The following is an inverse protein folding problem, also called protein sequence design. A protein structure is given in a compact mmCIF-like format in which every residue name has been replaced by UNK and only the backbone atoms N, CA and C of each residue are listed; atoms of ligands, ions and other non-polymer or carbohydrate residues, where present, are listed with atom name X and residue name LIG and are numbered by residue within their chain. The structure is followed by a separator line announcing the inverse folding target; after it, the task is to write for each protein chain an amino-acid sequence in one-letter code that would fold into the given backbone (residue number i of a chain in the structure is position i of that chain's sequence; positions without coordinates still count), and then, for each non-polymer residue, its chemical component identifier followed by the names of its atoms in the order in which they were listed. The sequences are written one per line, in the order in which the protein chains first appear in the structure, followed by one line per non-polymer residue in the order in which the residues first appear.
data_IF_012344262875
#
_entry.id   IF_012344262875
#
_cell.length_a   1.000
_cell.length_b   1.000
_cell.length_c   1.000
_cell.angle_alpha   90.00
_cell.angle_beta   90.00
_cell.angle_gamma   90.00
#
_symmetry.space_group_name_H-M   'P 1'
#
loop_
_entity.id
_entity.type
_entity.pdbx_description
1 polymer ?
#
# COMPACT_ATOMS: atom_id res chain seq x y z
N UNK A 1 -8.06 6.03 9.24
CA UNK A 1 -7.73 7.14 9.54
C UNK A 1 -6.99 7.17 11.00
N UNK A 2 -5.86 7.42 10.76
CA UNK A 2 -4.44 7.47 11.91
C UNK A 2 -4.70 9.03 12.53
N UNK A 3 -5.20 9.58 13.60
CA UNK A 3 -4.75 11.08 14.42
C UNK A 3 -3.69 10.51 15.36
N UNK A 4 -2.79 11.62 15.20
CA UNK A 4 -1.48 11.19 16.40
C UNK A 4 -1.02 12.59 16.78
N UNK A 5 -1.29 12.77 17.89
CA UNK A 5 -0.77 13.94 18.73
C UNK A 5 0.40 13.44 19.75
N UNK A 6 1.33 14.78 19.34
CA UNK A 6 2.38 14.38 20.64
C UNK A 6 3.14 15.35 20.89
N UNK A 7 3.16 15.93 22.01
CA UNK A 7 3.87 16.81 23.23
C UNK A 7 5.02 16.86 23.60
N UNK A 8 5.84 17.80 23.49
CA UNK A 8 7.18 17.97 24.54
C UNK A 8 7.05 19.35 24.92
N UNK A 9 7.20 19.13 26.54
CA UNK A 9 7.63 20.16 27.46
C UNK A 9 8.95 20.17 27.99
N UNK A 10 9.61 21.69 28.26
CA UNK A 10 10.96 20.99 29.33
C UNK A 10 10.29 21.03 30.56
N UNK A 11 9.09 20.64 31.06
CA UNK A 11 8.72 20.44 32.56
C UNK A 11 8.08 19.19 32.33
N UNK A 12 7.53 18.39 31.37
CA UNK A 12 6.85 17.36 31.23
C UNK A 12 6.92 16.63 29.75
N UNK A 13 7.54 15.48 29.64
CA UNK A 13 7.88 14.40 28.31
C UNK A 13 9.25 14.47 28.19
N UNK A 14 9.77 14.11 26.97
CA UNK A 14 11.40 14.01 27.00
C UNK A 14 12.14 15.46 26.56
N UNK A 15 12.05 16.10 27.65
CA UNK A 15 12.55 17.29 27.56
C UNK A 15 12.64 17.73 25.82
N UNK A 16 12.25 19.30 25.92
CA UNK A 16 12.44 20.21 24.81
C UNK A 16 14.00 20.99 25.23
N UNK A 17 14.90 19.65 24.31
CA UNK A 17 16.35 20.46 24.46
C UNK A 17 16.57 21.97 23.90
N UNK A 18 16.50 22.52 24.31
CA UNK A 18 16.83 24.20 23.81
C UNK A 18 18.26 24.45 22.77
N UNK A 19 18.01 23.85 22.01
CA UNK A 19 19.09 23.59 20.61
C UNK A 19 18.51 22.94 19.71
N UNK A 20 18.79 23.51 18.26
CA UNK A 20 19.14 22.99 17.20
C UNK A 20 18.17 21.88 16.94
N UNK A 21 17.21 21.44 16.75
CA UNK A 21 16.59 20.52 15.90
C UNK A 21 14.70 20.01 15.82
N UNK A 22 14.32 21.33 15.17
CA UNK A 22 12.90 20.77 15.04
C UNK A 22 11.71 21.00 16.28
N UNK A 23 12.08 20.52 17.42
CA UNK A 23 11.43 20.48 19.29
C UNK A 23 11.65 21.45 20.23
N UNK A 24 12.42 22.65 19.50
CA UNK A 24 13.00 23.34 20.44
C UNK A 24 12.67 25.36 20.02
N UNK A 25 11.53 25.42 20.81
CA UNK A 25 11.25 27.19 20.87
C UNK A 25 11.39 27.15 22.40
N UNK A 26 11.50 28.42 22.81
CA UNK A 26 11.62 28.84 24.19
C UNK A 26 9.99 28.52 25.17
N UNK A 27 9.79 27.90 26.05
CA UNK A 27 8.56 27.10 25.90
C UNK A 27 8.06 25.98 25.78
N UNK A 28 8.41 25.34 25.13
CA UNK A 28 8.25 24.36 24.83
C UNK A 28 7.35 24.06 23.06
N UNK A 29 6.64 22.77 23.10
CA UNK A 29 6.39 22.46 21.58
C UNK A 29 4.96 21.46 21.30
N UNK A 30 4.08 22.21 20.86
CA UNK A 30 2.90 21.19 20.35
C UNK A 30 2.83 20.62 18.77
N UNK A 31 2.47 18.82 18.66
CA UNK A 31 2.15 18.99 17.36
C UNK A 31 1.16 18.03 16.84
N UNK A 32 0.06 17.93 16.22
CA UNK A 32 -1.23 17.75 15.94
C UNK A 32 -0.90 17.26 14.13
N UNK A 33 -0.98 15.94 13.70
CA UNK A 33 -0.97 15.58 12.49
C UNK A 33 -1.97 14.93 12.15
N UNK A 34 -2.64 15.12 10.94
CA UNK A 34 -3.88 14.57 10.69
C UNK A 34 -3.02 13.73 9.25
N UNK A 35 -4.12 11.99 8.89
CA UNK A 35 -3.58 11.22 7.68
C UNK A 35 -4.58 10.80 7.35
N UNK A 36 -4.94 11.31 6.30
CA UNK A 36 -5.93 10.39 5.40
C UNK A 36 -5.42 9.55 4.54
N UNK A 37 -5.49 8.39 4.45
CA UNK A 37 -5.54 7.16 3.45
C UNK A 37 -6.42 6.61 2.93
N UNK A 38 -6.76 7.03 1.69
CA UNK A 38 -7.98 6.23 1.01
C UNK A 38 -6.90 5.54 -0.11
N UNK A 39 -8.08 3.91 0.03
CA UNK A 39 -7.38 2.70 -1.09
C UNK A 39 -8.59 2.64 -1.77
N UNK A 40 -8.78 2.33 -2.81
CA UNK A 40 -9.79 1.46 -3.30
C UNK A 40 -8.72 0.86 -4.89
N UNK A 41 -9.49 -0.56 -4.72
CA UNK A 41 -9.37 -1.30 -6.08
C UNK A 41 -10.59 -2.10 -6.40
N UNK A 42 -10.45 -2.02 -8.30
CA UNK A 42 -11.48 -2.74 -8.46
C UNK A 42 -10.68 -3.80 -9.83
N UNK A 43 -11.63 -4.77 -9.69
CA UNK A 43 -10.97 -6.05 -10.08
C UNK A 43 -12.34 -6.31 -11.55
N UNK A 44 -12.16 -6.85 -12.19
CA UNK A 44 -12.69 -7.01 -13.07
C UNK A 44 -12.37 -8.90 -14.25
N UNK A 45 -13.15 -9.57 -13.93
CA UNK A 45 -12.01 -11.28 -14.05
C UNK A 45 -13.41 -12.02 -15.20
N UNK A 46 -12.41 -12.27 -16.33
CA UNK A 46 -13.71 -13.67 -16.78
C UNK A 46 -12.99 -14.92 -16.51
N UNK A 47 -13.68 -16.19 -16.33
CA UNK A 47 -12.77 -17.26 -16.42
C UNK A 47 -14.08 -18.43 -17.29
N UNK A 48 -13.07 -19.09 -18.35
CA UNK A 48 -13.86 -20.22 -19.21
C UNK A 48 -13.00 -21.50 -18.88
N UNK A 49 -13.39 -22.37 -18.57
CA UNK A 49 -13.46 -24.25 -18.27
C UNK A 49 -13.54 -24.57 -19.18
N UNK A 50 -12.99 -25.44 -19.99
CA UNK A 50 -13.22 -26.36 -21.56
C UNK A 50 -12.75 -27.73 -21.61
N UNK A 51 -13.17 -28.94 -22.01
CA UNK A 51 -12.87 -29.60 -21.55
C UNK A 51 -13.20 -30.37 -23.42
N UNK A 52 -12.09 -31.19 -23.46
CA UNK A 52 -12.36 -31.92 -25.00
C UNK A 52 -11.81 -32.92 -25.19
N UNK A 53 -12.78 -34.30 -25.38
CA UNK A 53 -12.32 -35.41 -25.68
C UNK A 53 -12.42 -36.24 -24.04
N UNK A 54 -13.12 -35.62 -23.13
CA UNK A 54 -12.85 -35.90 -21.47
C UNK A 54 -11.30 -36.16 -21.11
N UNK A 55 -10.23 -36.31 -21.74
CA UNK A 55 -9.12 -36.48 -21.72
C UNK A 55 -8.17 -34.73 -21.45
N UNK A 56 -8.66 -33.99 -22.04
CA UNK A 56 -7.89 -32.62 -22.00
C UNK A 56 -9.20 -31.32 -21.04
N UNK A 57 -8.75 -30.77 -20.08
CA UNK A 57 -9.07 -30.59 -19.26
C UNK A 57 -8.49 -28.74 -19.65
N UNK A 58 -8.71 -27.85 -19.86
CA UNK A 58 -8.15 -26.62 -20.01
C UNK A 58 -9.29 -25.17 -18.90
N UNK A 59 -8.53 -24.28 -18.45
CA UNK A 59 -8.83 -23.62 -17.11
C UNK A 59 -8.14 -22.32 -17.54
N UNK A 60 -8.75 -21.03 -18.42
CA UNK A 60 -8.40 -19.90 -18.69
C UNK A 60 -9.17 -18.99 -17.88
N UNK A 61 -8.22 -17.97 -17.45
CA UNK A 61 -8.76 -16.56 -16.40
C UNK A 61 -8.10 -15.47 -17.47
N UNK A 62 -8.95 -14.60 -17.51
CA UNK A 62 -8.29 -13.38 -18.26
C UNK A 62 -9.01 -12.23 -16.92
N UNK A 63 -7.71 -10.94 -16.27
CA UNK A 63 -8.70 -10.19 -15.85
C UNK A 63 -7.62 -8.81 -15.97
N UNK A 64 -8.18 -7.66 -15.42
CA UNK A 64 -7.70 -6.32 -15.22
C UNK A 64 -8.44 -5.96 -13.70
N UNK A 65 -7.33 -4.97 -13.36
CA UNK A 65 -7.09 -4.62 -11.97
C UNK A 65 -6.45 -3.04 -11.70
N UNK A 66 -7.38 -2.01 -11.26
CA UNK A 66 -7.03 -0.42 -11.36
C UNK A 66 -6.95 -0.56 -9.40
N UNK A 67 -5.96 -0.35 -8.66
CA UNK A 67 -5.76 0.40 -7.46
C UNK A 67 -5.26 1.44 -7.46
N UNK A 68 -6.08 2.81 -6.85
CA UNK A 68 -5.32 4.14 -6.75
C UNK A 68 -5.36 4.16 -4.82
N UNK A 69 -4.65 4.97 -4.65
CA UNK A 69 -4.12 5.36 -3.17
C UNK A 69 -3.94 6.56 -3.31
N UNK A 70 -4.42 7.09 -2.42
CA UNK A 70 -4.15 8.66 -2.14
C UNK A 70 -4.00 8.89 -0.26
N UNK A 71 -2.68 9.71 -0.46
CA UNK A 71 -2.46 9.93 0.88
C UNK A 71 -2.54 11.28 1.11
N UNK A 72 -3.49 12.48 2.23
CA UNK A 72 -3.70 13.58 2.57
C UNK A 72 -2.92 13.55 4.09
N UNK A 73 -1.95 14.56 4.34
CA UNK A 73 -1.10 15.14 5.38
C UNK A 73 -1.28 16.26 5.55
N UNK A 74 -1.87 16.70 6.70
CA UNK A 74 -1.65 18.19 6.87
C UNK A 74 -1.53 18.30 8.89
N UNK A 75 -0.98 18.91 8.99
CA UNK A 75 -0.67 19.21 10.77
C UNK A 75 -0.53 20.40 10.90
N UNK A 76 -0.04 20.93 12.54
CA UNK A 76 0.59 21.72 12.99
C UNK A 76 1.25 22.18 13.60
N UNK A 77 1.97 22.71 13.66
CA UNK A 77 3.36 23.00 14.70
C UNK A 77 3.26 24.06 15.35
N UNK A 78 3.18 24.10 16.98
CA UNK A 78 2.90 25.21 17.35
C UNK A 78 4.18 25.08 18.74
N UNK A 79 4.86 26.58 18.92
CA UNK A 79 5.72 26.74 19.89
C UNK A 79 5.44 28.14 20.82
N UNK A 80 6.35 28.10 22.37
CA UNK A 80 6.00 28.93 22.79
C UNK A 80 5.10 28.64 23.42
N UNK A 81 4.44 27.38 24.46
CA UNK A 81 3.52 27.58 25.36
C UNK A 81 3.18 28.49 25.97
N UNK A 82 1.86 29.13 26.12
CA UNK A 82 1.74 30.56 26.91
C UNK A 82 1.60 30.36 28.48
N UNK A 83 1.05 28.96 28.85
CA UNK A 83 0.81 28.66 30.04
C UNK A 83 1.37 26.96 30.44
N UNK A 84 2.37 27.23 31.42
CA UNK A 84 2.66 25.56 31.58
C UNK A 84 2.12 24.45 32.29
N UNK A 85 0.64 24.72 32.72
CA UNK A 85 -0.05 24.18 33.11
C UNK A 85 -0.86 23.55 32.29
N UNK A 86 -0.73 23.37 31.14
CA UNK A 86 -1.41 22.65 29.51
C UNK A 86 -0.44 21.87 29.20
N UNK A 87 -0.99 20.75 28.81
CA UNK A 87 -0.07 19.57 28.06
C UNK A 87 -0.69 19.37 26.65
N UNK A 88 -1.29 20.14 25.89
CA UNK A 88 -2.43 19.76 24.84
C UNK A 88 -1.95 20.71 23.44
N UNK A 89 -1.88 20.10 22.06
CA UNK A 89 -1.82 20.93 21.89
C UNK A 89 -2.83 21.98 20.88
N UNK A 90 -4.06 22.02 21.41
CA UNK A 90 -5.15 22.96 21.59
C UNK A 90 -5.23 23.95 22.79
N UNK A 91 -4.18 24.30 23.37
CA UNK A 91 -3.79 25.32 24.33
C UNK A 91 -3.08 26.81 23.59
N UNK A 92 -2.91 27.47 24.47
CA UNK A 92 -2.66 29.02 23.53
C UNK A 92 -1.23 28.42 23.56
N UNK A 93 -0.59 28.74 21.90
CA UNK A 93 1.01 29.24 21.75
C UNK A 93 0.65 30.14 21.16
N UNK A 94 2.39 30.93 21.29
CA UNK A 94 2.12 32.34 20.40
C UNK A 94 3.08 32.22 18.99
N UNK A 95 3.28 30.99 19.07
CA UNK A 95 3.62 30.87 17.02
C UNK A 95 3.02 29.21 16.71
N UNK A 96 2.62 29.84 15.00
CA UNK A 96 1.50 28.61 14.86
C UNK A 96 1.94 28.33 13.62
N UNK A 97 2.91 27.00 13.02
CA UNK A 97 2.76 26.72 11.92
C UNK A 97 2.85 25.76 11.02
N UNK A 98 2.57 25.61 9.95
CA UNK A 98 1.70 24.46 9.07
C UNK A 98 3.02 23.44 9.21
N UNK A 99 2.42 22.25 9.39
CA UNK A 99 3.51 20.89 9.98
C UNK A 99 3.16 19.82 8.78
N UNK A 100 3.68 18.96 8.73
CA UNK A 100 3.38 17.96 7.68
C UNK A 100 2.51 17.98 6.31
N UNK A 101 2.46 18.80 5.39
CA UNK A 101 1.83 19.42 4.51
C UNK A 101 1.69 18.06 3.55
N UNK A 102 0.95 17.96 3.02
CA UNK A 102 1.57 16.46 1.76
C UNK A 102 0.57 15.96 0.93
N UNK A 103 0.69 15.72 -0.29
CA UNK A 103 -0.27 14.86 -0.83
C UNK A 103 0.07 14.14 -1.58
N UNK A 104 0.25 12.19 -1.67
CA UNK A 104 0.51 11.27 -1.95
C UNK A 104 -0.51 10.84 -2.79
N UNK A 105 -0.24 10.85 -4.04
CA UNK A 105 -0.99 9.73 -4.96
C UNK A 105 -0.44 8.88 -5.87
N UNK A 106 -0.83 7.59 -5.34
CA UNK A 106 -0.56 6.23 -6.63
C UNK A 106 -1.28 5.41 -7.01
N UNK A 107 -1.29 5.47 -8.50
CA UNK A 107 -1.83 4.21 -9.40
C UNK A 107 -1.23 3.21 -10.33
N UNK A 108 -2.07 2.07 -10.03
CA UNK A 108 -1.85 1.03 -10.47
C UNK A 108 -2.56 0.41 -11.58
N UNK A 109 -2.57 0.06 -12.72
CA UNK A 109 -3.51 -0.48 -13.77
C UNK A 109 -2.82 -1.73 -13.80
N UNK A 110 -3.07 -3.08 -13.74
CA UNK A 110 -2.79 -4.59 -14.31
C UNK A 110 -4.03 -5.42 -15.13
N UNK A 111 -2.91 -5.78 -16.16
CA UNK A 111 -3.68 -6.45 -16.71
C UNK A 111 -2.97 -8.13 -16.77
N UNK A 112 -3.48 -9.23 -16.79
CA UNK A 112 -3.00 -10.15 -16.23
C UNK A 112 -4.28 -12.13 -17.01
N UNK A 113 -3.44 -12.77 -17.37
CA UNK A 113 -4.10 -14.00 -17.64
C UNK A 113 -3.62 -14.94 -17.42
N UNK A 114 -4.17 -16.00 -16.75
CA UNK A 114 -3.72 -17.43 -16.81
C UNK A 114 -3.82 -18.68 -17.53
N UNK A 115 -3.83 -19.80 -17.94
CA UNK A 115 -3.93 -20.69 -19.05
C UNK A 115 -3.68 -21.80 -18.16
N UNK A 116 -4.22 -23.22 -17.76
CA UNK A 116 -4.17 -24.06 -17.09
C UNK A 116 -4.47 -25.09 -17.92
N UNK A 117 -3.45 -25.99 -18.13
CA UNK A 117 -4.11 -27.39 -19.14
C UNK A 117 -3.48 -28.67 -18.38
N UNK A 118 -4.47 -29.03 -18.24
CA UNK A 118 -4.28 -30.74 -17.49
C UNK A 118 -4.74 -32.32 -19.13
N UNK A 119 -3.77 -32.99 -18.86
CA UNK A 119 -4.19 -34.25 -19.67
C UNK A 119 -4.36 -35.04 -18.99
N UNK A 120 -5.69 -36.05 -18.75
CA UNK A 120 -5.98 -37.30 -18.12
C UNK A 120 -5.53 -37.33 -16.61
N UNK A 121 -5.80 -36.17 -16.15
CA UNK A 121 -4.71 -35.77 -14.52
C UNK A 121 -4.06 -36.28 -14.76
N UNK A 122 -3.20 -36.76 -14.93
CA UNK A 122 -1.59 -36.81 -15.55
C UNK A 122 -0.68 -36.01 -15.49
N UNK A 123 -0.86 -35.22 -16.53
CA UNK A 123 -0.03 -33.87 -17.26
C UNK A 123 -0.41 -32.73 -16.77
N UNK A 124 0.01 -31.52 -16.04
CA UNK A 124 -0.43 -30.63 -15.70
C UNK A 124 0.88 -29.57 -16.59
N UNK A 125 0.31 -28.51 -17.16
CA UNK A 125 0.85 -27.18 -17.67
C UNK A 125 0.59 -26.17 -17.08
N UNK A 126 1.21 -25.18 -16.49
CA UNK A 126 0.25 -23.88 -16.24
C UNK A 126 1.39 -22.75 -16.68
N UNK A 127 0.85 -21.55 -17.12
CA UNK A 127 1.76 -20.56 -17.84
C UNK A 127 0.52 -19.28 -17.33
N UNK A 128 1.17 -18.30 -16.93
CA UNK A 128 0.68 -16.98 -16.40
C UNK A 128 1.32 -15.72 -16.96
N UNK A 129 0.98 -14.28 -17.41
CA UNK A 129 1.46 -13.82 -17.63
C UNK A 129 0.57 -12.15 -17.39
N UNK A 130 1.60 -11.31 -16.72
CA UNK A 130 0.73 -9.70 -16.07
C UNK A 130 1.56 -9.05 -16.54
N UNK A 131 0.54 -7.66 -16.73
CA UNK A 131 1.48 -6.73 -16.65
C UNK A 131 0.91 -5.31 -16.31
N UNK A 132 1.83 -4.93 -15.59
CA UNK A 132 1.76 -4.30 -14.17
C UNK A 132 2.01 -2.36 -14.95
N UNK A 133 1.46 -1.46 -14.69
CA UNK A 133 1.53 -0.37 -15.05
C UNK A 133 1.64 0.99 -13.84
N UNK A 134 2.73 1.29 -12.79
CA UNK A 134 2.78 1.69 -11.87
C UNK A 134 2.81 3.47 -12.18
N UNK A 135 2.09 4.55 -11.54
CA UNK A 135 2.36 5.35 -11.68
C UNK A 135 3.65 6.27 -11.35
N UNK A 136 3.84 5.84 -10.47
CA UNK A 136 5.29 6.16 -9.45
C UNK A 136 6.34 5.93 -10.02
N UNK A 137 6.52 5.16 -10.89
CA UNK A 137 7.34 4.49 -12.29
C UNK A 137 7.94 5.76 -13.10
N UNK A 138 9.52 5.85 -13.19
CA UNK A 138 9.55 6.21 -14.65
C UNK A 138 9.87 6.08 -15.73
N UNK A 139 9.53 4.66 -15.96
CA UNK A 139 9.06 3.66 -16.50
C UNK A 139 7.93 2.66 -16.08
N UNK A 140 6.86 3.32 -16.48
CA UNK A 140 5.47 2.71 -15.83
C UNK A 140 5.44 1.18 -16.20
N UNK A 141 5.80 1.02 -16.83
CA UNK A 141 5.05 -0.68 -17.54
C UNK A 141 5.85 -1.89 -16.95
N UNK A 142 5.79 -2.39 -16.47
CA UNK A 142 6.19 -3.83 -16.52
C UNK A 142 5.75 -5.13 -16.32
N UNK A 143 5.95 -6.24 -17.16
CA UNK A 143 5.88 -7.48 -18.26
C UNK A 143 6.51 -8.85 -16.84
N UNK A 144 5.94 -9.52 -16.11
CA UNK A 144 6.09 -10.49 -15.42
C UNK A 144 5.24 -12.03 -16.04
N UNK A 145 6.26 -13.07 -16.08
CA UNK A 145 5.40 -14.15 -16.75
C UNK A 145 6.30 -15.23 -15.66
N UNK A 146 4.92 -16.49 -15.96
CA UNK A 146 5.67 -17.59 -14.95
C UNK A 146 5.13 -18.88 -16.03
N UNK A 147 5.68 -20.05 -15.78
CA UNK A 147 5.12 -21.13 -16.03
C UNK A 147 5.71 -22.34 -15.15
N UNK A 148 4.86 -23.25 -15.57
CA UNK A 148 5.02 -24.39 -14.32
C UNK A 148 4.60 -25.63 -15.06
N UNK A 149 5.28 -27.13 -14.90
CA UNK A 149 4.96 -28.13 -15.24
C UNK A 149 4.50 -29.00 -14.41
N UNK A 150 3.50 -30.25 -14.08
CA UNK A 150 3.44 -31.26 -13.29
C UNK A 150 2.97 -32.72 -14.08
N UNK A 151 3.55 -33.98 -12.98
CA UNK A 151 2.95 -34.77 -13.30
C UNK A 151 3.23 -36.03 -12.35
N UNK A 152 2.04 -36.37 -12.42
CA UNK A 152 0.92 -37.67 -11.59
C UNK A 152 1.79 -38.63 -12.10
N UNK A 153 3.23 -38.83 -11.49
CA UNK A 153 3.86 -40.46 -12.17
C UNK A 153 3.26 -41.54 -11.41
N UNK A 154 2.39 -41.43 -10.44
CA UNK A 154 1.39 -42.93 -9.95
C UNK A 154 0.71 -42.77 -10.71
N UNK A 155 -0.04 -42.39 -12.03
CA UNK A 155 -1.17 -42.71 -12.78
C UNK A 155 -0.56 -43.81 -14.11
N UNK A 156 0.53 -43.84 -14.00
CA UNK A 156 1.24 -44.53 -14.99
C UNK A 156 1.09 -46.17 -14.92
N UNK A 157 1.48 -46.95 -16.39
CA UNK A 157 0.85 -48.40 -16.33
C UNK A 157 2.07 -48.94 -15.78
N UNK A 158 2.84 -48.45 -15.41
CA UNK A 158 4.34 -49.42 -15.84
C UNK A 158 4.75 -50.15 -14.29
N UNK A 159 3.82 -50.30 -13.36
CA UNK A 159 4.00 -51.02 -11.80
C UNK A 159 2.45 -51.57 -12.04
#
# INVERSE_FOLDING_TARGET
MLDNDAFANPYHGDGALSGTGGMSGPGGAGFATFTKDKAWVWTNTAQADFTVSNDHNFSLLIGNEQTKRTGVYFGIKRNTLSDSAYTNVQSGFTVNNPWNMGLAENYLLSTFGRLNYNYKGKYFISGNLRQDEYSALGIKKGTFWGASAGWEIAKENFW
#
